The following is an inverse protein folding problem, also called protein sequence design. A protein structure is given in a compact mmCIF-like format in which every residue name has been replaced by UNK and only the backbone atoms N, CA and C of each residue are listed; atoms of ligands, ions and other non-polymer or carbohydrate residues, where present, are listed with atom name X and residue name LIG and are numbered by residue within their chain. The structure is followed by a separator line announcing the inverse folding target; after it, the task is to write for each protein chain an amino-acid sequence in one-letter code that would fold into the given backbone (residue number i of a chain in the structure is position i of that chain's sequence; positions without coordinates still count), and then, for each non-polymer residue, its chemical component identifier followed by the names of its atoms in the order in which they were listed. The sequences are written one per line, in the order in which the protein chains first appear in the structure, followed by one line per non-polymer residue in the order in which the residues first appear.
data_IF_014001978729
#
_entry.id   IF_014001978729
#
_cell.length_a   1.000
_cell.length_b   1.000
_cell.length_c   1.000
_cell.angle_alpha   90.00
_cell.angle_beta   90.00
_cell.angle_gamma   90.00
#
_symmetry.space_group_name_H-M   'P 1'
#
loop_
_entity.id
_entity.type
_entity.pdbx_description
1 polymer ?
#
# COMPACT_ATOMS: atom_id res chain seq x y z
N UNK A 1 12.28 14.71 -7.57
CA UNK A 1 11.66 15.37 -7.31
C UNK A 1 10.31 15.86 -8.30
N UNK A 2 9.09 16.77 -8.24
CA UNK A 2 8.40 16.65 -9.38
C UNK A 2 9.40 17.03 -10.46
N UNK A 3 7.97 16.56 -11.86
CA UNK A 3 8.66 16.35 -13.16
C UNK A 3 9.72 15.18 -13.73
N UNK A 4 10.30 15.13 -12.73
CA UNK A 4 11.60 13.62 -13.10
C UNK A 4 10.75 12.78 -13.55
N UNK A 5 10.86 12.13 -14.71
CA UNK A 5 11.34 10.08 -14.97
C UNK A 5 12.33 9.32 -14.04
N UNK A 6 11.67 8.51 -13.58
CA UNK A 6 12.37 7.29 -12.77
C UNK A 6 12.19 5.63 -13.54
N UNK A 7 12.83 5.38 -13.90
CA UNK A 7 13.01 4.00 -13.80
C UNK A 7 13.95 2.88 -13.06
N UNK A 8 13.58 2.23 -12.97
CA UNK A 8 14.09 1.05 -12.10
C UNK A 8 13.49 -0.90 -12.25
N UNK A 9 14.47 -1.64 -12.38
CA UNK A 9 14.48 -2.89 -12.26
C UNK A 9 13.57 -3.78 -10.58
N UNK A 10 12.82 -2.45 -10.14
CA UNK A 10 11.90 -2.42 -9.22
C UNK A 10 10.08 -2.21 -9.91
N UNK A 11 9.05 -3.03 -9.39
CA UNK A 11 7.74 -2.33 -9.55
C UNK A 11 7.57 -1.15 -8.55
N UNK A 12 7.80 -0.92 -7.79
CA UNK A 12 7.67 -0.16 -6.92
C UNK A 12 8.05 1.09 -6.57
N UNK A 13 8.66 0.86 -8.22
CA UNK A 13 9.46 2.54 -8.41
C UNK A 13 7.98 4.02 -8.35
N UNK A 14 6.98 2.82 -8.63
CA UNK A 14 5.46 3.77 -9.02
C UNK A 14 5.75 4.49 -7.86
N UNK A 15 5.82 4.37 -6.87
CA UNK A 15 6.10 5.40 -5.41
C UNK A 15 6.34 6.50 -5.64
N UNK A 16 7.35 7.11 -6.53
CA UNK A 16 7.99 8.47 -6.66
C UNK A 16 7.10 8.84 -7.26
N UNK A 17 5.85 8.75 -7.74
CA UNK A 17 4.45 9.25 -8.31
C UNK A 17 3.95 10.23 -7.45
N UNK A 18 4.51 9.89 -6.02
CA UNK A 18 3.66 10.82 -5.02
C UNK A 18 4.19 12.48 -4.74
N UNK A 19 5.43 12.50 -5.77
CA UNK A 19 6.18 13.42 -5.86
C UNK A 19 5.63 14.36 -7.02
N UNK A 20 4.79 14.02 -8.23
CA UNK A 20 4.60 14.03 -9.25
C UNK A 20 5.18 13.60 -9.91
N UNK A 21 6.38 12.85 -10.04
CA UNK A 21 7.65 12.02 -11.24
C UNK A 21 6.59 10.78 -11.82
N UNK A 22 7.23 10.73 -13.57
CA UNK A 22 6.61 9.76 -13.66
C UNK A 22 7.65 8.60 -13.68
N UNK A 23 7.21 7.77 -12.72
CA UNK A 23 8.17 6.42 -12.62
C UNK A 23 7.46 5.05 -12.45
N UNK A 24 8.23 4.49 -13.05
CA UNK A 24 7.61 2.68 -13.40
C UNK A 24 8.90 1.83 -13.02
N UNK A 25 8.75 0.61 -12.90
CA UNK A 25 9.45 -0.68 -13.09
C UNK A 25 9.69 -1.21 -14.28
N UNK A 26 10.98 -1.60 -14.63
CA UNK A 26 11.26 -2.31 -16.07
C UNK A 26 12.14 -3.35 -16.15
N UNK A 27 11.92 -3.86 -16.94
CA UNK A 27 12.58 -5.43 -16.85
C UNK A 27 14.27 -5.10 -17.45
N UNK A 28 14.79 -6.20 -16.42
CA UNK A 28 16.62 -6.32 -16.44
C UNK A 28 17.26 -5.84 -18.12
N UNK A 29 16.82 -6.49 -18.64
CA UNK A 29 16.91 -5.94 -20.20
C UNK A 29 16.71 -4.37 -20.52
N UNK A 30 15.72 -4.08 -20.21
CA UNK A 30 15.52 -2.77 -20.15
C UNK A 30 16.36 -1.79 -19.84
N UNK A 31 16.68 -2.43 -18.46
CA UNK A 31 17.78 -1.65 -17.30
C UNK A 31 19.25 -1.95 -17.91
N UNK A 32 19.53 -2.77 -18.49
CA UNK A 32 20.59 -2.52 -19.31
C UNK A 32 20.98 -1.84 -20.51
N UNK A 33 19.69 -1.09 -21.28
CA UNK A 33 19.59 -0.54 -22.20
C UNK A 33 19.48 0.82 -22.01
N UNK A 34 18.85 0.62 -20.40
CA UNK A 34 19.33 2.76 -20.18
C UNK A 34 19.86 2.83 -19.64
N UNK A 35 21.30 2.26 -19.23
CA UNK A 35 22.27 2.28 -18.48
C UNK A 35 23.34 2.61 -19.87
N UNK A 36 23.16 1.68 -21.27
CA UNK A 36 24.10 1.85 -22.15
C UNK A 36 23.27 2.97 -22.75
N UNK A 37 22.39 3.78 -22.80
CA UNK A 37 21.26 4.48 -23.95
C UNK A 37 21.12 5.89 -22.96
N UNK A 38 20.67 5.96 -21.63
CA UNK A 38 20.00 7.05 -20.88
C UNK A 38 18.29 6.67 -21.71
N UNK A 39 18.54 6.06 -22.42
CA UNK A 39 16.80 6.10 -23.69
C UNK A 39 16.01 4.62 -23.41
N UNK A 40 14.76 4.86 -22.96
CA UNK A 40 13.40 3.58 -23.27
C UNK A 40 12.52 4.05 -24.08
N UNK A 41 12.15 2.90 -25.16
CA UNK A 41 11.24 3.15 -25.62
C UNK A 41 10.64 2.90 -25.15
N UNK A 42 8.47 3.21 -25.02
CA UNK A 42 7.84 3.37 -24.58
C UNK A 42 6.71 3.48 -25.15
N UNK A 43 5.92 2.28 -25.28
CA UNK A 43 4.17 2.71 -25.90
C UNK A 43 3.66 3.79 -24.88
N UNK A 44 3.04 4.91 -25.53
CA UNK A 44 2.27 6.14 -24.89
C UNK A 44 0.72 5.73 -24.01
N UNK A 45 1.37 5.45 -22.64
CA UNK A 45 -0.07 5.00 -21.95
C UNK A 45 -1.09 5.94 -21.86
N UNK A 46 -2.43 5.01 -21.77
CA UNK A 46 -3.54 5.79 -21.47
C UNK A 46 -3.60 6.38 -20.46
N UNK A 47 -4.58 7.83 -20.34
CA UNK A 47 -4.61 8.33 -19.09
C UNK A 47 -5.82 7.83 -17.81
N UNK A 48 -5.60 7.80 -16.66
CA UNK A 48 -6.97 7.70 -16.12
C UNK A 48 -6.87 8.48 -14.76
N UNK A 49 -8.03 8.83 -14.74
CA UNK A 49 -8.13 10.09 -13.33
C UNK A 49 -8.97 8.57 -12.15
N UNK A 50 -8.32 8.71 -10.83
CA UNK A 50 -9.14 8.37 -9.90
C UNK A 50 -9.26 9.53 -8.91
N UNK A 51 -10.53 9.96 -8.77
CA UNK A 51 -10.93 11.15 -7.52
C UNK A 51 -11.36 10.52 -6.35
N UNK A 52 -10.73 11.02 -5.12
CA UNK A 52 -11.75 10.59 -4.19
C UNK A 52 -11.83 11.99 -3.43
N UNK A 53 -13.46 11.87 -3.58
CA UNK A 53 -13.94 13.36 -3.05
C UNK A 53 -14.24 13.39 -1.00
N UNK A 54 -13.97 14.59 -0.96
CA UNK A 54 -14.53 14.59 0.10
C UNK A 54 -13.89 14.20 1.53
N UNK A 55 -13.81 13.65 2.70
CA UNK A 55 -13.09 13.86 3.45
C UNK A 55 -13.03 11.84 3.99
N UNK A 56 -11.92 11.34 4.44
CA UNK A 56 -11.48 10.26 5.10
C UNK A 56 -12.32 10.00 6.26
N UNK A 57 -13.02 8.80 6.71
CA UNK A 57 -13.81 8.67 7.91
C UNK A 57 -12.50 8.19 9.47
N UNK A 58 -12.97 8.68 10.40
CA UNK A 58 -11.42 8.05 11.51
C UNK A 58 -11.22 6.82 11.00
N UNK A 59 -10.30 5.97 11.45
CA UNK A 59 -9.28 4.99 11.10
C UNK A 59 -9.27 3.96 9.65
N UNK A 60 -9.30 5.13 8.08
CA UNK A 60 -9.40 4.68 7.36
C UNK A 60 -7.82 5.35 6.65
N UNK A 61 -6.91 4.80 6.51
CA UNK A 61 -5.56 5.31 5.35
C UNK A 61 -5.42 5.15 4.08
N UNK A 62 -4.54 5.34 4.06
CA UNK A 62 -3.99 5.47 2.20
C UNK A 62 -3.89 3.94 1.74
N UNK A 63 -3.97 2.82 2.62
CA UNK A 63 -4.18 1.98 1.93
C UNK A 63 -5.12 1.38 1.87
N UNK A 64 -6.43 1.85 2.61
CA UNK A 64 -7.52 1.59 2.74
C UNK A 64 -8.12 2.01 1.45
N UNK A 65 -7.64 3.50 1.09
CA UNK A 65 -7.99 3.96 -0.25
C UNK A 65 -7.68 2.97 -1.46
N UNK A 66 -6.28 2.73 -1.34
CA UNK A 66 -5.89 2.10 -2.82
C UNK A 66 -6.34 0.43 -2.88
N UNK A 67 -6.42 -0.27 -1.56
CA UNK A 67 -7.36 -1.38 -1.73
C UNK A 67 -8.80 -1.65 -2.01
N UNK A 68 -9.54 -0.33 -1.61
CA UNK A 68 -11.22 -0.04 -2.44
C UNK A 68 -10.89 0.52 -3.98
N UNK A 69 -10.20 0.83 -4.27
CA UNK A 69 -9.92 1.41 -5.93
C UNK A 69 -9.60 0.30 -6.76
N UNK A 70 -8.50 -0.86 -5.88
CA UNK A 70 -8.62 -1.66 -6.50
C UNK A 70 -9.59 -2.97 -6.32
N UNK A 71 -10.14 -2.93 -5.71
CA UNK A 71 -11.97 -3.71 -5.30
C UNK A 71 -12.72 -3.19 -6.47
N UNK A 72 -12.62 -2.20 -6.59
CA UNK A 72 -13.55 -1.38 -7.69
C UNK A 72 -13.13 -1.35 -9.40
N UNK A 73 -11.47 -1.41 -9.81
CA UNK A 73 -11.77 -1.54 -10.76
C UNK A 73 -10.88 -3.04 -11.15
N UNK A 74 -10.28 -4.01 -10.42
CA UNK A 74 -9.91 -5.09 -10.57
C UNK A 74 -8.44 -4.73 -10.67
N UNK A 75 -7.54 -5.84 -10.43
CA UNK A 75 -6.09 -6.13 -10.29
C UNK A 75 -5.57 -5.64 -12.12
N UNK A 76 -6.39 -6.17 -12.68
CA UNK A 76 -6.21 -5.41 -14.24
C UNK A 76 -6.92 -4.44 -15.34
N UNK A 77 -7.63 -3.62 -14.23
CA UNK A 77 -8.23 -2.44 -14.18
C UNK A 77 -7.53 -0.85 -14.78
N UNK A 78 -6.53 -0.94 -14.61
CA UNK A 78 -5.42 0.16 -14.97
C UNK A 78 -4.48 -0.70 -15.88
N UNK A 79 -4.58 -1.75 -16.34
CA UNK A 79 -3.73 -2.46 -17.78
C UNK A 79 -3.51 -0.99 -18.38
N UNK A 80 -2.33 -0.77 -18.87
CA UNK A 80 -2.44 0.23 -20.34
C UNK A 80 -2.15 1.71 -19.60
N UNK A 81 -2.81 2.25 -18.59
CA UNK A 81 -2.94 3.42 -18.02
C UNK A 81 -1.85 4.20 -17.07
N UNK A 82 -1.09 4.99 -17.27
CA UNK A 82 -1.19 5.69 -15.87
C UNK A 82 -2.00 6.23 -15.37
N UNK A 83 -2.30 6.37 -13.92
CA UNK A 83 -3.50 6.95 -12.88
C UNK A 83 -2.78 8.26 -12.70
N UNK A 84 -3.64 9.39 -12.19
CA UNK A 84 -4.19 10.48 -11.76
C UNK A 84 -4.97 9.82 -10.66
N UNK A 85 -4.33 10.45 -9.55
CA UNK A 85 -4.99 10.33 -8.15
C UNK A 85 -4.99 11.37 -7.48
N UNK A 86 -6.24 12.03 -7.27
CA UNK A 86 -6.84 13.53 -7.47
C UNK A 86 -8.03 13.57 -6.29
N UNK A 87 -8.85 15.05 -6.03
CA UNK A 87 -9.50 15.10 -5.18
C UNK A 87 -8.98 15.22 -3.75
N UNK A 88 -9.99 15.85 -2.58
CA UNK A 88 -10.04 16.65 -1.36
C UNK A 88 -8.79 15.34 -0.34
N UNK A 89 -9.71 14.03 -0.17
CA UNK A 89 -9.01 13.19 0.29
C UNK A 89 -7.71 12.69 -0.03
N UNK A 90 -7.19 12.85 -1.25
CA UNK A 90 -5.95 12.24 -1.68
C UNK A 90 -5.20 13.49 -1.29
N UNK A 91 -5.57 15.29 -1.76
CA UNK A 91 -4.69 16.40 -0.73
C UNK A 91 -4.56 16.23 0.29
N UNK A 92 -5.67 15.76 0.98
CA UNK A 92 -5.23 15.89 2.70
C UNK A 92 -4.19 14.83 3.52
N UNK A 93 -3.74 14.11 2.60
CA UNK A 93 -2.85 12.39 2.50
C UNK A 93 -1.24 13.84 2.98
N UNK A 94 -0.72 12.94 3.82
CA UNK A 94 0.72 13.26 4.00
C UNK A 94 1.28 12.48 2.41
N UNK A 95 2.85 12.58 2.30
CA UNK A 95 3.17 12.40 1.56
C UNK A 95 3.56 10.72 1.53
N UNK A 96 3.64 10.24 2.79
CA UNK A 96 3.85 9.14 2.92
C UNK A 96 2.43 8.30 2.95
N UNK A 97 1.30 8.66 2.98
CA UNK A 97 0.19 8.70 2.15
C UNK A 97 0.02 8.50 1.13
N UNK A 98 0.67 9.74 0.38
CA UNK A 98 0.60 9.31 -1.11
C UNK A 98 1.42 9.08 -1.96
N UNK A 99 2.26 8.34 -1.28
CA UNK A 99 3.51 6.99 -1.30
C UNK A 99 2.65 5.65 -1.68
N UNK A 100 1.70 5.17 -0.57
CA UNK A 100 1.42 4.43 -0.47
C UNK A 100 0.27 4.03 -1.33
N UNK A 101 -0.44 4.95 -1.77
CA UNK A 101 -1.49 5.34 -3.13
C UNK A 101 -0.51 4.44 -4.36
N UNK A 102 0.52 5.47 -4.79
CA UNK A 102 1.10 5.39 -5.66
C UNK A 102 2.09 3.78 -5.96
N UNK A 103 2.43 3.94 -4.69
CA UNK A 103 3.08 2.17 -4.39
C UNK A 103 2.24 1.03 -5.06
N UNK A 104 0.95 1.20 -4.71
CA UNK A 104 -0.48 0.36 -5.00
C UNK A 104 -0.53 -0.05 -6.33
N UNK A 105 -0.35 1.69 -6.89
CA UNK A 105 -0.97 1.69 -8.15
C UNK A 105 -0.82 0.40 -9.47
N UNK A 106 0.86 -0.03 -9.32
CA UNK A 106 0.78 -1.21 -9.79
C UNK A 106 -0.14 -2.31 -9.44
N UNK A 107 -0.31 -2.87 -8.42
CA UNK A 107 -1.25 -4.05 -8.40
C UNK A 107 -2.95 -3.55 -8.66
N UNK A 108 -3.18 -2.57 -9.33
CA UNK A 108 -4.55 -2.53 -10.00
C UNK A 108 -4.14 -2.49 -11.03
N UNK A 109 -2.73 -3.01 -11.78
CA UNK A 109 -2.56 -3.26 -12.84
C UNK A 109 -1.75 -2.04 -14.00
N UNK A 110 -2.14 -0.86 -13.28
CA UNK A 110 -1.23 0.60 -13.73
C UNK A 110 0.36 0.35 -14.29
N UNK A 111 0.43 1.21 -15.27
CA UNK A 111 2.27 1.68 -15.26
C UNK A 111 3.02 2.18 -14.57
N UNK A 112 1.97 3.26 -13.88
CA UNK A 112 2.68 4.24 -12.57
C UNK A 112 1.15 5.00 -11.88
N UNK A 113 1.31 5.59 -10.95
CA UNK A 113 0.40 5.97 -10.28
C UNK A 113 0.99 7.35 -10.29
N UNK A 114 0.37 8.68 -10.03
CA UNK A 114 0.89 10.32 -10.28
C UNK A 114 -0.13 10.51 -9.12
N UNK A 115 0.30 12.11 -8.55
CA UNK A 115 -0.17 12.69 -7.68
C UNK A 115 0.42 14.17 -8.34
N UNK A 116 -0.23 15.18 -8.55
CA UNK A 116 0.30 16.31 -8.74
C UNK A 116 1.41 16.91 -7.49
N UNK A 117 2.20 17.95 -7.54
CA UNK A 117 3.02 17.99 -6.95
C UNK A 117 2.43 19.41 -5.94
N UNK A 118 2.63 19.54 -5.01
CA UNK A 118 1.61 20.98 -3.99
C UNK A 118 2.54 21.39 -3.00
N UNK A 119 1.94 22.20 -2.18
CA UNK A 119 2.99 22.67 -1.16
C UNK A 119 3.16 21.38 -0.28
N UNK A 120 2.67 20.61 0.11
CA UNK A 120 3.14 19.30 1.38
C UNK A 120 4.51 18.59 0.15
N UNK A 121 4.55 18.99 -1.09
CA UNK A 121 5.23 17.67 -1.73
C UNK A 121 6.53 19.16 -1.77
N UNK A 122 6.53 19.97 -1.93
CA UNK A 122 7.55 21.47 -1.85
C UNK A 122 7.92 21.53 -0.70
N UNK A 123 7.47 21.23 0.44
CA UNK A 123 8.09 21.14 2.07
C UNK A 123 8.88 19.94 2.44
N UNK A 124 8.15 18.70 1.95
CA UNK A 124 8.67 17.35 2.11
C UNK A 124 10.37 17.25 1.01
N UNK A 125 10.72 18.21 0.53
CA UNK A 125 11.51 18.07 -0.83
C UNK A 125 12.60 18.84 -0.16
N UNK A 126 11.94 20.49 0.66
CA UNK A 126 12.45 21.37 0.82
C UNK A 126 14.20 21.03 1.77
N UNK A 127 15.43 21.38 1.76
CA UNK A 127 16.30 20.50 2.38
C UNK A 127 17.06 19.34 2.43
N UNK A 128 16.36 19.13 1.57
CA UNK A 128 16.77 17.46 1.18
C UNK A 128 18.38 17.39 -0.09
N UNK A 129 19.53 16.66 0.63
CA UNK A 129 20.41 16.76 0.34
C UNK A 129 20.90 16.88 -1.44
N UNK A 130 19.80 16.57 -2.28
CA UNK A 130 19.85 16.92 -3.47
C UNK A 130 18.58 17.59 -4.20
N UNK A 131 17.82 18.38 -3.07
CA UNK A 131 17.24 19.11 -3.25
C UNK A 131 17.67 20.71 -4.13
N UNK A 132 17.17 21.48 -5.20
CA UNK A 132 17.75 22.72 -5.64
C UNK A 132 17.98 23.61 -4.56
N UNK A 133 18.51 24.16 -4.33
CA UNK A 133 18.86 25.89 -3.06
C UNK A 133 18.94 27.00 -3.60
N UNK A 134 18.80 28.09 -2.97
CA UNK A 134 18.71 29.27 -3.43
C UNK A 134 17.67 29.80 -4.77
N UNK A 135 18.23 30.23 -5.96
CA UNK A 135 17.63 30.74 -6.91
C UNK A 135 17.21 29.68 -7.89
N UNK A 136 17.57 28.46 -7.61
CA UNK A 136 17.84 27.42 -8.43
C UNK A 136 16.05 26.46 -7.79
N UNK A 137 16.24 26.98 -6.36
CA UNK A 137 15.13 26.19 -5.73
C UNK A 137 13.50 27.04 -6.17
N UNK A 138 13.54 28.40 -6.12
CA UNK A 138 12.80 29.05 -6.55
C UNK A 138 12.09 29.03 -8.13
N UNK A 139 13.59 28.89 -9.02
CA UNK A 139 12.90 28.50 -10.18
C UNK A 139 12.36 27.18 -10.50
N UNK A 140 12.63 26.06 -9.53
CA UNK A 140 12.38 24.95 -9.47
C UNK A 140 10.90 24.98 -9.37
N UNK A 141 10.48 25.56 -8.01
CA UNK A 141 8.95 25.80 -7.59
C UNK A 141 8.36 26.46 -8.29
N UNK A 142 8.66 27.74 -9.53
CA UNK A 142 7.87 27.86 -10.13
C UNK A 142 7.42 26.84 -11.16
N UNK A 143 8.56 26.46 -11.67
CA UNK A 143 8.22 25.25 -12.64
C UNK A 143 6.90 23.66 -12.13
N UNK A 144 7.31 23.65 -11.18
CA UNK A 144 6.41 22.47 -10.35
C UNK A 144 5.27 23.03 -9.94
N UNK A 145 4.88 24.27 -9.68
CA UNK A 145 3.60 24.42 -9.68
C UNK A 145 2.86 24.52 -11.02
N UNK A 146 3.12 24.36 -12.16
CA UNK A 146 2.50 24.24 -13.50
C UNK A 146 2.71 22.50 -14.08
N UNK A 147 2.90 21.96 -12.87
CA UNK A 147 2.55 20.24 -13.02
C UNK A 147 1.11 20.04 -12.60
N UNK A 148 0.12 20.18 -13.02
CA UNK A 148 -1.06 19.97 -12.33
C UNK A 148 -1.45 19.68 -14.15
N UNK A 149 -2.55 18.51 -13.99
CA UNK A 149 -3.41 18.49 -15.36
C UNK A 149 -4.42 19.62 -15.09
N UNK A 150 -4.38 19.86 -16.71
CA UNK A 150 -5.14 21.31 -17.12
C UNK A 150 -6.93 20.69 -17.23
N UNK A 151 -8.09 21.81 -16.89
CA UNK A 151 -9.44 21.75 -16.49
C UNK A 151 -10.10 21.10 -17.69
N UNK A 152 -9.47 20.80 -18.87
CA UNK A 152 -9.77 20.31 -20.07
C UNK A 152 -9.33 18.96 -20.45
N UNK A 153 -8.21 18.68 -20.05
CA UNK A 153 -7.26 16.82 -19.84
C UNK A 153 -7.99 16.04 -20.63
N UNK A 154 -7.51 15.72 -21.13
CA UNK A 154 -8.30 14.43 -21.73
C UNK A 154 -8.28 13.35 -21.10
N UNK A 155 -9.22 12.41 -20.23
CA UNK A 155 -9.13 11.56 -19.69
C UNK A 155 -9.64 10.02 -20.57
N UNK A 156 -9.21 9.04 -20.32
CA UNK A 156 -9.81 7.73 -20.98
C UNK A 156 -10.56 7.02 -20.20
N UNK A 157 -10.22 7.11 -18.85
CA UNK A 157 -11.30 6.37 -17.77
C UNK A 157 -11.27 7.69 -16.72
N UNK A 158 -12.30 7.84 -16.20
CA UNK A 158 -12.34 8.47 -14.98
C UNK A 158 -13.41 7.34 -13.83
N UNK A 159 -12.96 7.38 -12.34
CA UNK A 159 -13.10 6.75 -11.65
C UNK A 159 -13.67 7.53 -10.61
N UNK A 160 -14.11 7.95 -9.71
CA UNK A 160 -15.04 8.99 -8.66
C UNK A 160 -15.18 8.32 -7.37
N UNK A 161 -14.61 7.97 -6.31
CA UNK A 161 -15.06 7.26 -5.07
C UNK A 161 -15.36 8.07 -3.81
N UNK A 162 -16.24 8.27 -2.97
CA UNK A 162 -16.50 9.78 -1.74
C UNK A 162 -15.53 8.79 -0.34
N UNK A 163 -14.35 9.45 -0.48
CA UNK A 163 -13.60 9.25 0.94
C UNK A 163 -14.81 8.64 2.15
N UNK A 164 -16.22 9.45 2.13
CA UNK A 164 -16.92 8.98 3.29
C UNK A 164 -17.15 7.41 3.12
N UNK A 165 -17.17 6.99 1.89
CA UNK A 165 -17.74 5.71 1.42
C UNK A 165 -16.42 4.78 1.85
N UNK A 166 -15.74 5.01 2.25
CA UNK A 166 -14.29 4.17 2.14
C UNK A 166 -14.25 3.34 3.51
N UNK A 167 -14.46 2.50 4.28
CA UNK A 167 -14.04 1.83 5.21
C UNK A 167 -12.82 1.34 5.72
N UNK A 168 -12.48 1.01 6.98
CA UNK A 168 -11.31 0.12 7.07
C UNK A 168 -11.47 -1.15 6.63
N UNK A 169 -9.90 -1.59 5.44
CA UNK A 169 -10.79 -2.78 4.26
C UNK A 169 -9.46 -4.03 4.68
N UNK A 170 -9.98 -5.15 3.99
CA UNK A 170 -9.41 -6.40 4.65
C UNK A 170 -9.74 -6.79 3.09
N UNK A 171 -8.50 -7.28 2.97
CA UNK A 171 -8.65 -8.87 1.63
C UNK A 171 -8.72 -10.15 2.22
N UNK A 172 -10.06 -10.35 1.98
CA UNK A 172 -10.40 -11.70 1.99
C UNK A 172 -9.93 -13.32 1.12
N UNK A 173 -9.70 -12.97 -0.08
CA UNK A 173 -9.38 -13.86 -0.82
C UNK A 173 -7.52 -14.03 -1.07
N UNK A 174 -7.30 -14.40 -2.32
CA UNK A 174 -5.74 -14.45 -2.97
C UNK A 174 -5.48 -13.37 -3.84
N UNK A 175 -6.31 -12.33 -3.89
CA UNK A 175 -5.88 -11.03 -4.60
C UNK A 175 -5.72 -10.19 -3.63
N UNK A 176 -5.48 -8.73 -4.10
CA UNK A 176 -5.59 -7.42 -3.80
C UNK A 176 -6.93 -6.66 -4.34
N UNK A 177 -7.68 -7.02 -5.21
CA UNK A 177 -9.40 -7.49 -5.78
C UNK A 177 -9.83 -7.89 -4.91
N UNK A 178 -9.80 -8.92 -4.26
CA UNK A 178 -10.43 -9.88 -3.12
C UNK A 178 -10.63 -8.91 -1.84
N UNK A 179 -11.08 -7.69 -1.64
CA UNK A 179 -11.36 -6.77 -0.47
C UNK A 179 -12.82 -7.18 -0.47
N UNK A 180 -12.66 -6.40 0.95
CA UNK A 180 -14.08 -6.10 1.73
C UNK A 180 -14.23 -5.17 2.93
N UNK A 181 -14.60 -3.83 3.13
CA UNK A 181 -14.83 -3.73 4.65
C UNK A 181 -14.75 -4.50 5.18
N UNK A 182 -14.20 -4.39 6.72
CA UNK A 182 -13.69 -5.25 7.92
C UNK A 182 -15.11 -5.77 8.43
N UNK A 183 -15.85 -5.07 8.24
CA UNK A 183 -17.65 -5.10 9.00
C UNK A 183 -18.28 -6.25 8.13
N UNK A 184 -17.54 -6.54 6.78
CA UNK A 184 -18.29 -7.11 5.73
C UNK A 184 -18.38 -9.00 6.44
N UNK A 185 -18.67 -10.06 5.53
CA UNK A 185 -18.56 -11.37 5.92
C UNK A 185 -17.84 -11.84 4.29
N UNK A 186 -17.49 -12.82 4.41
CA UNK A 186 -16.72 -13.81 3.47
C UNK A 186 -17.89 -13.93 2.44
N UNK A 187 -17.96 -13.46 0.95
CA UNK A 187 -19.16 -13.73 0.23
C UNK A 187 -19.47 -15.02 -0.38
N UNK A 188 -20.38 -15.28 -0.65
CA UNK A 188 -20.63 -16.67 -1.25
C UNK A 188 -20.23 -16.41 -2.77
N UNK A 189 -19.72 -18.05 -3.32
CA UNK A 189 -19.16 -18.07 -4.77
C UNK A 189 -20.31 -17.80 -5.27
N UNK A 190 -21.59 -17.69 -5.26
CA UNK A 190 -22.64 -17.54 -6.06
C UNK A 190 -22.93 -16.16 -5.83
N UNK A 191 -22.61 -14.98 -5.20
CA UNK A 191 -22.68 -13.69 -5.32
C UNK A 191 -21.34 -13.02 -6.89
N UNK A 192 -21.11 -14.01 -7.38
CA UNK A 192 -20.19 -13.24 -8.58
C UNK A 192 -20.52 -14.07 -9.70
N UNK A 193 -20.41 -14.05 -10.65
CA UNK A 193 -20.47 -14.09 -12.31
C UNK A 193 -19.65 -14.99 -13.40
N UNK A 194 -19.65 -15.82 -13.98
CA UNK A 194 -18.79 -15.92 -15.10
C UNK A 194 -17.52 -16.72 -14.62
N UNK A 195 -16.72 -16.46 -14.87
CA UNK A 195 -15.22 -17.38 -14.51
C UNK A 195 -14.77 -16.30 -13.29
N UNK A 196 -15.22 -15.60 -12.34
CA UNK A 196 -15.61 -15.20 -10.93
C UNK A 196 -15.99 -15.85 -9.84
N UNK A 197 -16.73 -16.92 -10.48
CA UNK A 197 -17.76 -18.28 -9.09
C UNK A 197 -16.40 -19.34 -8.95
N UNK A 198 -15.44 -19.16 -10.45
CA UNK A 198 -14.58 -20.26 -10.12
C UNK A 198 -13.40 -19.89 -9.41
N UNK A 199 -13.05 -18.64 -9.65
CA UNK A 199 -12.16 -17.93 -8.78
C UNK A 199 -12.66 -17.50 -7.43
N UNK A 200 -13.48 -17.35 -6.90
CA UNK A 200 -14.10 -17.07 -5.58
C UNK A 200 -14.05 -18.56 -4.80
N UNK A 201 -14.31 -19.47 -5.21
CA UNK A 201 -14.64 -20.95 -4.58
C UNK A 201 -13.09 -21.20 -4.26
N UNK A 202 -12.19 -21.47 -5.30
CA UNK A 202 -10.69 -21.51 -5.30
C UNK A 202 -10.11 -20.23 -4.03
N UNK A 203 -10.47 -19.38 -3.86
CA UNK A 203 -10.02 -18.35 -2.88
C UNK A 203 -10.16 -18.66 -1.57
N UNK A 204 -11.64 -18.85 -1.36
CA UNK A 204 -12.37 -19.13 -0.08
C UNK A 204 -11.44 -20.76 0.32
N UNK A 205 -11.46 -21.71 -0.74
CA UNK A 205 -10.91 -22.57 -0.37
C UNK A 205 -9.37 -22.95 0.23
N UNK A 206 -8.77 -21.73 -0.70
CA UNK A 206 -7.19 -21.75 -0.55
C UNK A 206 -7.07 -21.23 1.23
N UNK A 207 -7.65 -20.37 1.42
CA UNK A 207 -8.04 -19.42 2.38
C UNK A 207 -8.83 -20.05 3.54
N UNK A 208 -8.94 -21.14 3.56
CA UNK A 208 -9.64 -21.85 4.63
C UNK A 208 -10.81 -21.19 5.43
N UNK A 209 -11.45 -20.25 4.52
CA UNK A 209 -12.66 -20.07 5.19
C UNK A 209 -14.27 -20.45 4.33
N UNK A 210 -14.85 -20.18 5.51
CA UNK A 210 -16.85 -20.10 5.23
C UNK A 210 -17.18 -19.13 4.59
N UNK A 211 -18.04 -19.27 3.82
CA UNK A 211 -19.23 -18.39 3.26
C UNK A 211 -19.85 -17.70 4.29
N UNK A 212 -20.38 -16.57 4.38
CA UNK A 212 -20.62 -16.06 5.53
C UNK A 212 -20.37 -15.81 6.95
N UNK A 213 -19.14 -16.25 7.05
CA UNK A 213 -18.01 -15.85 8.15
C UNK A 213 -17.79 -14.32 8.33
N UNK A 214 -17.47 -13.91 9.20
CA UNK A 214 -17.47 -12.56 9.55
C UNK A 214 -16.47 -12.61 9.56
N UNK A 215 -15.35 -11.20 8.51
CA UNK A 215 -14.18 -11.26 8.81
C UNK A 215 -13.52 -10.80 9.92
N UNK A 216 -14.03 -10.42 11.00
CA UNK A 216 -14.17 -10.36 12.14
C UNK A 216 -13.52 -11.69 13.01
N UNK A 217 -14.02 -12.41 12.49
CA UNK A 217 -13.79 -14.08 13.59
C UNK A 217 -12.66 -14.62 12.45
N UNK A 218 -12.18 -14.32 12.00
CA UNK A 218 -11.06 -15.15 11.01
C UNK A 218 -9.52 -14.73 11.65
N UNK A 219 -9.61 -15.48 12.24
CA UNK A 219 -8.24 -15.75 13.22
C UNK A 219 -6.86 -15.52 12.40
N UNK A 220 -5.94 -15.52 13.42
CA UNK A 220 -4.48 -14.76 12.53
C UNK A 220 -3.41 -15.38 14.00
N UNK A 221 -2.48 -16.27 12.65
CA UNK A 221 -0.96 -17.14 13.65
C UNK A 221 0.18 -15.95 13.52
N UNK A 222 0.00 -14.96 12.45
CA UNK A 222 1.30 -14.27 12.15
C UNK A 222 0.45 -12.83 11.85
N UNK A 223 1.45 -11.82 12.35
CA UNK A 223 1.66 -10.43 11.88
C UNK A 223 3.03 -9.58 11.46
N UNK A 224 2.56 -9.47 10.00
CA UNK A 224 3.84 -8.23 9.40
C UNK A 224 3.90 -6.93 8.77
N UNK A 225 4.07 -6.48 9.37
CA UNK A 225 3.91 -4.88 9.23
C UNK A 225 5.39 -4.07 8.56
N UNK A 226 5.35 -3.50 7.58
CA UNK A 226 7.04 -2.91 6.95
C UNK A 226 6.84 -2.85 5.44
N UNK A 227 8.13 -3.14 5.02
CA UNK A 227 8.56 -2.98 3.57
C UNK A 227 8.24 -1.54 3.26
N UNK A 228 8.67 -1.95 1.99
CA UNK A 228 8.08 -0.43 1.21
C UNK A 228 6.84 0.17 1.21
N UNK A 229 5.85 -0.64 0.72
CA UNK A 229 4.30 -0.23 0.96
C UNK A 229 4.06 0.55 2.53
N UNK A 230 4.43 -0.30 3.63
CA UNK A 230 4.03 -0.10 4.67
C UNK A 230 4.68 0.36 5.99
N UNK A 231 6.06 0.32 5.92
CA UNK A 231 7.05 0.46 6.65
C UNK A 231 7.74 2.28 6.59
N UNK A 232 7.33 3.11 6.50
CA UNK A 232 7.59 4.27 6.34
C UNK A 232 7.42 4.99 7.84
N UNK A 233 8.16 6.40 8.19
CA UNK A 233 8.09 6.41 9.89
C UNK A 233 6.58 6.53 10.28
N UNK A 234 5.22 7.02 9.42
CA UNK A 234 4.44 7.26 9.55
C UNK A 234 3.35 6.15 9.95
N UNK A 235 3.87 4.69 9.36
CA UNK A 235 3.16 3.71 9.31
C UNK A 235 3.42 2.68 10.84
N UNK A 236 4.90 2.93 10.72
CA UNK A 236 5.09 2.68 12.00
C UNK A 236 4.85 3.26 13.61
N UNK A 237 4.74 4.57 13.62
CA UNK A 237 3.81 5.30 14.48
C UNK A 237 2.03 4.97 14.50
N UNK A 238 2.02 4.71 13.86
CA UNK A 238 0.07 4.83 13.34
C UNK A 238 -0.03 3.02 14.05
N UNK A 239 1.09 2.23 13.96
CA UNK A 239 1.11 0.70 14.48
C UNK A 239 1.35 0.48 16.02
N UNK A 240 2.44 1.55 16.28
CA UNK A 240 3.25 1.73 17.57
C UNK A 240 2.08 2.80 19.11
N UNK A 241 1.31 3.52 18.20
CA UNK A 241 -0.12 3.85 18.94
C UNK A 241 -0.91 3.12 19.29
N UNK A 242 -0.79 2.15 18.58
CA UNK A 242 -2.16 1.07 18.92
C UNK A 242 -1.58 0.00 19.88
N UNK A 243 -0.26 -0.22 20.13
CA UNK A 243 0.28 -1.03 20.99
C UNK A 243 1.17 -0.58 21.96
N UNK A 244 0.93 0.28 22.34
CA UNK A 244 1.62 1.26 23.67
C UNK A 244 1.05 0.81 24.79
N UNK A 245 1.93 0.29 25.27
CA UNK A 245 1.69 -0.21 26.91
C UNK A 245 0.83 -1.70 27.06
N UNK A 246 0.53 -2.47 25.79
CA UNK A 246 -0.26 -3.10 25.50
C UNK A 246 0.50 -4.83 24.69
N UNK A 247 0.26 -6.11 24.75
CA UNK A 247 0.89 -7.23 24.74
C UNK A 247 0.19 -7.49 23.36
N UNK A 248 1.22 -8.00 22.27
CA UNK A 248 0.20 -9.22 21.99
C UNK A 248 -0.26 -10.66 22.47
N UNK A 249 -1.35 -11.18 21.25
CA UNK A 249 -1.89 -12.53 21.46
C UNK A 249 -0.37 -13.32 22.16
N UNK A 250 -0.31 -14.31 22.99
CA UNK A 250 0.23 -15.17 22.86
C UNK A 250 0.45 -16.07 22.11
N UNK A 251 1.79 -16.47 22.04
CA UNK A 251 1.78 -17.60 20.75
C UNK A 251 1.48 -16.92 19.31
N UNK A 252 1.66 -15.89 19.29
CA UNK A 252 1.55 -15.18 18.01
C UNK A 252 2.71 -14.93 17.54
N UNK A 253 3.12 -14.64 16.32
CA UNK A 253 4.54 -14.51 15.56
C UNK A 253 4.58 -12.99 15.03
N UNK A 254 5.17 -11.84 15.22
CA UNK A 254 4.53 -10.63 14.83
C UNK A 254 6.13 -9.93 14.45
N UNK A 255 6.28 -9.55 13.53
CA UNK A 255 7.28 -8.79 12.57
C UNK A 255 7.24 -7.54 12.54
N UNK A 256 8.53 -6.20 12.34
CA UNK A 256 7.90 -4.86 12.02
C UNK A 256 9.04 -4.93 11.28
N UNK A 257 8.79 -4.43 9.97
CA UNK A 257 10.62 -3.95 8.93
C UNK A 257 10.59 -2.96 8.56
N UNK A 258 11.12 -2.14 8.53
CA UNK A 258 11.36 -0.47 8.39
C UNK A 258 11.34 -0.40 7.05
N UNK A 259 11.17 0.41 5.96
CA UNK A 259 11.11 0.57 4.88
C UNK A 259 12.42 0.99 4.40
N UNK A 260 13.49 1.80 5.18
CA UNK A 260 14.41 1.82 4.92
C UNK A 260 15.38 1.75 6.40
N UNK A 261 16.90 1.88 6.02
CA UNK A 261 17.87 2.18 6.89
C UNK A 261 17.94 3.41 7.85
N UNK A 262 17.48 4.37 7.22
CA UNK A 262 16.98 5.83 7.55
C UNK A 262 15.81 6.20 8.09
N UNK A 263 14.67 5.18 7.96
CA UNK A 263 13.33 5.41 8.75
C UNK A 263 13.63 4.46 10.19
N UNK A 264 14.26 3.41 9.97
CA UNK A 264 14.67 2.89 11.31
C UNK A 264 15.66 2.95 12.08
N UNK A 265 16.31 3.96 11.74
CA UNK A 265 17.43 4.66 12.34
C UNK A 265 16.44 6.19 13.53
N UNK A 266 15.51 6.60 12.57
CA UNK A 266 14.91 7.31 13.13
C UNK A 266 13.84 6.60 13.82
N UNK A 267 13.46 5.45 13.34
CA UNK A 267 12.11 5.14 14.71
C UNK A 267 12.87 4.49 16.05
N UNK A 268 13.96 4.30 15.75
CA UNK A 268 15.16 3.87 17.19
C UNK A 268 14.86 5.18 17.90
N UNK A 269 15.59 6.07 17.57
CA UNK A 269 15.59 7.68 18.14
C UNK A 269 14.17 8.03 18.50
N UNK A 270 13.48 8.09 18.32
CA UNK A 270 11.67 8.04 18.30
C UNK A 270 11.37 6.94 19.68
N UNK A 271 11.92 6.08 19.90
CA UNK A 271 11.71 5.37 20.93
C UNK A 271 10.61 4.18 20.36
N UNK A 272 10.17 4.28 18.75
CA UNK A 272 9.10 3.09 18.65
C UNK A 272 9.67 1.73 18.26
N UNK A 273 11.27 1.61 18.19
CA UNK A 273 11.28 0.02 18.18
C UNK A 273 11.18 -0.43 19.83
N UNK A 274 11.28 0.30 20.71
CA UNK A 274 11.04 -0.41 22.23
C UNK A 274 9.70 -0.51 22.70
N UNK A 275 8.37 0.17 21.86
CA UNK A 275 7.18 -0.08 22.17
C UNK A 275 7.06 -1.38 21.39
N UNK A 276 7.46 -1.89 19.92
CA UNK A 276 7.35 -3.09 19.49
C UNK A 276 7.92 -4.24 19.91
N UNK A 277 9.24 -4.13 20.55
CA UNK A 277 9.89 -4.93 21.43
C UNK A 277 8.94 -5.30 22.52
N UNK A 278 8.49 -4.33 23.53
CA UNK A 278 8.10 -4.31 24.47
C UNK A 278 6.34 -5.60 24.23
N UNK A 279 5.92 -4.68 23.22
CA UNK A 279 4.67 -5.44 22.56
C UNK A 279 4.86 -6.80 22.43
N UNK A 280 6.13 -7.57 21.99
CA UNK A 280 6.57 -8.86 21.35
C UNK A 280 6.51 -8.68 20.20
N UNK A 281 7.20 -7.54 19.08
CA UNK A 281 6.97 -7.79 17.61
C UNK A 281 8.65 -8.01 17.75
N UNK A 282 9.09 -9.07 16.98
CA UNK A 282 10.35 -9.27 16.29
C UNK A 282 11.01 -7.59 15.22
N UNK A 283 12.01 -7.06 15.78
CA UNK A 283 12.43 -5.66 15.38
C UNK A 283 13.37 -5.70 14.26
N UNK A 284 12.89 -5.81 12.85
CA UNK A 284 14.10 -6.77 11.43
C UNK A 284 15.13 -5.77 11.23
N UNK A 285 16.11 -5.93 10.62
CA UNK A 285 16.56 -5.01 9.69
C UNK A 285 15.16 -4.24 8.39
N UNK A 286 16.04 -3.56 7.70
CA UNK A 286 15.53 -2.71 6.72
C UNK A 286 15.29 -3.62 5.37
N UNK A 287 14.14 -3.87 4.72
CA UNK A 287 14.33 -4.75 3.62
C UNK A 287 12.78 -5.06 3.29
N UNK A 288 12.82 -6.39 2.19
CA UNK A 288 11.22 -7.08 2.15
C UNK A 288 10.96 -8.01 2.88
N UNK A 289 12.00 -8.79 3.34
CA UNK A 289 12.08 -9.98 4.44
C UNK A 289 10.63 -10.71 4.31
N UNK A 290 9.41 -10.68 4.93
CA UNK A 290 8.45 -11.78 4.04
C UNK A 290 7.33 -11.11 3.21
N UNK A 291 7.35 -9.92 2.48
CA UNK A 291 7.28 -9.53 2.01
C UNK A 291 7.02 -10.09 0.51
N UNK A 292 8.12 -10.72 0.00
CA UNK A 292 9.00 -11.76 -0.88
C UNK A 292 9.23 -13.16 -0.58
N UNK A 293 8.95 -13.47 0.94
CA UNK A 293 9.16 -14.79 1.49
C UNK A 293 10.38 -15.33 0.40
N UNK A 294 11.82 -14.31 0.43
CA UNK A 294 13.04 -15.20 -0.03
C UNK A 294 14.36 -15.12 0.45
N UNK A 295 13.64 -15.08 1.93
CA UNK A 295 14.72 -14.86 2.86
C UNK A 295 14.01 -15.83 3.98
N UNK A 296 14.43 -16.46 4.86
CA UNK A 296 14.04 -17.15 6.38
C UNK A 296 12.45 -17.01 6.57
N UNK A 297 12.08 -15.79 6.53
CA UNK A 297 11.01 -14.89 7.17
C UNK A 297 9.84 -15.47 6.18
N UNK A 298 9.14 -16.23 6.05
CA UNK A 298 8.17 -17.13 5.76
C UNK A 298 6.77 -17.75 6.63
N UNK A 299 5.87 -17.57 6.06
CA UNK A 299 4.19 -18.39 6.95
C UNK A 299 5.09 -19.72 6.41
N UNK A 300 4.50 -20.52 7.43
CA UNK A 300 4.76 -22.15 7.33
C UNK A 300 3.15 -22.72 6.49
N UNK A 301 3.02 -24.06 5.81
CA UNK A 301 1.64 -23.97 5.19
C UNK A 301 0.22 -24.02 5.90
N UNK A 302 -0.56 -23.27 5.66
CA UNK A 302 -1.95 -22.97 6.03
C UNK A 302 -1.83 -22.20 7.23
N UNK A 303 -0.48 -21.34 7.78
CA UNK A 303 -0.49 -20.28 8.62
C UNK A 303 -1.02 -19.02 8.23
N UNK A 304 -1.87 -18.06 8.73
CA UNK A 304 -2.23 -17.08 8.12
C UNK A 304 -1.83 -16.33 8.40
N UNK A 305 -1.54 -14.73 8.07
CA UNK A 305 -1.04 -13.64 8.12
C UNK A 305 -1.67 -12.31 8.11
N UNK A 306 -1.89 -11.30 8.86
CA UNK A 306 -2.19 -10.18 8.72
C UNK A 306 -1.11 -9.15 8.16
N UNK A 307 -1.34 -8.34 7.16
CA UNK A 307 -0.13 -7.62 6.25
C UNK A 307 -0.46 -6.72 5.88
N UNK A 308 0.53 -6.00 6.06
CA UNK A 308 0.58 -4.70 4.90
C UNK A 308 1.01 -4.48 4.05
N UNK A 309 1.86 -5.85 3.61
CA UNK A 309 2.63 -5.63 2.07
C UNK A 309 1.89 -5.80 1.05
N UNK A 310 1.74 -5.44 0.00
CA UNK A 310 1.20 -4.93 -1.43
C UNK A 310 0.45 -5.94 -2.18
N UNK A 311 0.87 -7.15 -2.26
CA UNK A 311 0.55 -8.32 -2.54
C UNK A 311 0.07 -9.95 -1.52
N UNK A 312 -0.84 -10.19 -1.87
CA UNK A 312 -1.32 -11.65 -1.15
C UNK A 312 -1.86 -12.98 -1.89
N UNK A 313 -1.28 -13.17 -3.41
CA UNK A 313 -1.74 -14.10 -3.93
C UNK A 313 -0.81 -15.81 -3.86
N UNK A 314 -1.49 -16.54 -3.70
CA UNK A 314 -1.21 -17.88 -3.23
C UNK A 314 0.32 -17.95 -3.81
N UNK A 315 0.90 -18.09 -1.84
CA UNK A 315 2.07 -18.78 -1.57
C UNK A 315 2.95 -17.91 -1.85
N UNK A 316 2.68 -16.49 -1.30
CA UNK A 316 3.44 -14.95 -1.95
C UNK A 316 4.29 -14.75 -0.91
N UNK A 317 3.49 -15.57 0.69
CA UNK A 317 4.62 -15.06 2.08
C UNK A 317 5.17 -16.04 2.56
N UNK A 318 4.98 -17.26 2.08
CA UNK A 318 5.38 -18.82 1.92
C UNK A 318 4.48 -20.18 1.42
N UNK A 319 4.98 -20.91 0.91
CA UNK A 319 4.13 -22.27 0.38
C UNK A 319 2.78 -22.47 1.12
N UNK A 320 1.76 -22.00 0.11
CA UNK A 320 0.26 -22.11 1.21
C UNK A 320 0.19 -21.30 2.52
N UNK A 321 0.67 -20.02 2.82
CA UNK A 321 0.72 -19.51 3.38
C UNK A 321 -0.93 -18.57 2.88
N UNK A 322 -1.35 -18.07 4.08
CA UNK A 322 -2.64 -17.33 3.56
C UNK A 322 -2.17 -15.92 3.95
N UNK A 323 -2.53 -14.74 3.47
CA UNK A 323 -2.16 -13.47 3.82
C UNK A 323 -3.53 -12.40 3.71
N UNK A 324 -3.67 -11.92 4.37
CA UNK A 324 -4.67 -10.37 3.95
C UNK A 324 -4.01 -9.36 4.62
N UNK A 325 -4.53 -8.42 3.24
CA UNK A 325 -4.01 -7.23 2.89
C UNK A 325 -4.81 -6.43 4.31
N UNK A 326 -3.99 -5.51 4.65
CA UNK A 326 -4.86 -4.67 5.77
C UNK A 326 -3.85 -3.12 6.13
N UNK A 327 -4.17 -2.01 6.76
CA UNK A 327 -3.53 -1.27 7.22
C UNK A 327 -2.31 -1.40 8.52
N UNK A 328 -1.71 -0.69 8.51
CA UNK A 328 -0.41 -1.09 9.70
C UNK A 328 -1.06 -0.80 11.42
N UNK A 329 -2.33 0.14 11.43
CA UNK A 329 -3.00 -0.19 12.54
C UNK A 329 -4.24 -1.64 12.65
N UNK A 330 -4.57 -1.80 11.58
CA UNK A 330 -5.49 -2.79 11.50
C UNK A 330 -4.52 -4.12 12.16
N UNK A 331 -3.17 -4.11 11.08
CA UNK A 331 -2.54 -5.51 11.64
C UNK A 331 -2.18 -5.50 13.02
N UNK A 332 -1.66 -3.92 13.45
CA UNK A 332 -1.28 -3.78 14.61
C UNK A 332 -2.54 -4.46 15.82
N UNK A 333 -3.62 -3.97 15.16
CA UNK A 333 -5.25 -4.37 15.93
C UNK A 333 -5.24 -5.93 16.23
N UNK A 334 -4.90 -6.82 14.91
CA UNK A 334 -4.81 -7.81 15.02
C UNK A 334 -3.50 -8.72 15.61
N UNK A 335 -3.00 -8.28 16.07
CA UNK A 335 -1.57 -9.16 16.71
C UNK A 335 -2.07 -8.89 17.97
N UNK A 336 -2.81 -7.62 18.55
CA UNK A 336 -3.31 -7.98 19.91
C UNK A 336 -4.61 -8.62 20.07
N UNK A 337 -5.56 -9.03 19.55
CA UNK A 337 -6.46 -10.24 19.50
C UNK A 337 -6.44 -11.39 19.03
N UNK A 338 -5.55 -11.61 17.64
CA UNK A 338 -5.37 -12.56 17.00
C UNK A 338 -6.55 -12.94 16.57
N UNK A 339 -7.06 -12.18 16.20
CA UNK A 339 -7.97 -12.27 14.75
C UNK A 339 -8.33 -10.52 13.86
N UNK A 340 -8.66 -10.29 12.85
CA UNK A 340 -8.70 -9.61 12.06
C UNK A 340 -10.00 -8.40 13.09
N UNK A 341 -9.36 -7.25 13.44
CA UNK A 341 -10.23 -6.18 13.88
C UNK A 341 -10.18 -5.40 13.87
N UNK A 342 -11.33 -4.33 13.49
CA UNK A 342 -11.95 -3.25 13.44
C UNK A 342 -11.23 -2.34 14.31
N UNK A 343 -10.13 -1.51 13.91
CA UNK A 343 -9.27 -0.42 14.42
C UNK A 343 -10.40 0.42 15.31
N UNK A 344 -11.29 1.16 14.65
CA UNK A 344 -12.70 1.34 15.12
C UNK A 344 -13.12 1.26 17.00
N UNK A 345 -13.08 -0.06 16.83
CA UNK A 345 -13.63 -0.77 17.99
C UNK A 345 -12.78 -1.26 19.35
N UNK A 346 -11.39 -1.09 18.89
CA UNK A 346 -10.08 -1.64 20.13
C UNK A 346 -10.48 -1.04 20.88
N UNK A 347 -11.07 -0.07 21.40
CA UNK A 347 -10.97 0.82 22.91
C UNK A 347 -12.58 0.99 23.52
N UNK A 348 -13.23 0.05 22.42
CA UNK A 348 -14.74 0.57 22.49
C UNK A 348 -15.81 -0.44 23.64
#
# INVERSE_FOLDING_TARGET
LPGMTVVCGDSHTATHGAFGSLAHGIGTSEVEHVLATQTLIQKKSKNMKVEITGKLRPGVTAKDITLSVIGATGTAGGTGYVIEYCGEAIRDLSMEGRMTVCNMAIEGGARAGLIAPDEKTFEYCKGRPHAPKGAQWEAAMDWWKTLFSDEDAHWDKVITIKGEDIAPAVTWGTSPEDVLPITAKVPAASDFTGGKVDAAKRAIEYMGLTEGMALTDIEIDTVFIGSCTNGRIEDLRAAAAVLKGKKIKDGMRAMIVPGSGLVRAQAEEEGLADIFKDAGFEWRLAGCSMCLAMNPDQLAPGERCASTSNRNFEGRQGFKGRTHLMSPAMAAAAALTGRLTDIRKLDA
#
